data_IF_108580144195
#
_entry.id   IF_108580144195
#
_cell.length_a   1.000
_cell.length_b   1.000
_cell.length_c   1.000
_cell.angle_alpha   90.00
_cell.angle_beta   90.00
_cell.angle_gamma   90.00
#
_symmetry.space_group_name_H-M   'P 1'
#
loop_
_entity.id
_entity.type
_entity.pdbx_description
1 polymer ?
#
# COMPACT_ATOMS: atom_id res chain seq x y z
N UNK A 1 18.98 -4.48 46.81
CA UNK A 1 18.04 -3.94 46.21
C UNK A 1 18.66 -4.15 44.81
N UNK A 2 19.88 -4.47 44.54
CA UNK A 2 20.19 -5.18 43.01
C UNK A 2 19.49 -6.23 42.39
N UNK A 3 18.49 -6.98 42.76
CA UNK A 3 18.06 -8.16 42.81
C UNK A 3 16.85 -7.32 41.92
N UNK A 4 15.80 -6.12 42.66
CA UNK A 4 14.71 -5.88 42.18
C UNK A 4 15.07 -4.93 40.96
N UNK A 5 16.39 -4.68 41.13
CA UNK A 5 16.45 -3.88 39.58
C UNK A 5 17.04 -4.32 38.70
N UNK A 6 17.53 -5.80 38.72
CA UNK A 6 18.03 -6.76 37.85
C UNK A 6 16.96 -7.34 37.33
N UNK A 7 15.87 -7.53 38.13
CA UNK A 7 14.27 -8.14 37.40
C UNK A 7 13.81 -7.30 36.44
N UNK A 8 13.60 -5.59 37.29
CA UNK A 8 13.10 -5.01 36.12
C UNK A 8 13.88 -4.50 35.00
N UNK A 9 15.02 -4.44 34.95
CA UNK A 9 15.70 -4.71 33.71
C UNK A 9 15.92 -5.56 32.49
N UNK A 10 15.96 -6.92 33.45
CA UNK A 10 15.25 -8.02 32.16
C UNK A 10 13.80 -7.39 31.95
N UNK A 11 12.89 -7.17 32.53
CA UNK A 11 11.32 -6.91 32.15
C UNK A 11 11.77 -6.07 30.66
N UNK A 12 12.39 -4.87 30.90
CA UNK A 12 12.58 -3.60 30.68
C UNK A 12 12.82 -4.20 29.14
N UNK A 13 14.15 -5.10 29.15
CA UNK A 13 14.73 -5.82 27.99
C UNK A 13 14.09 -6.61 26.83
N UNK A 14 12.96 -7.62 27.91
CA UNK A 14 12.20 -8.50 27.14
C UNK A 14 10.74 -7.50 26.58
N UNK A 15 10.49 -6.52 27.29
CA UNK A 15 9.01 -5.47 26.58
C UNK A 15 10.07 -4.85 25.03
N UNK A 16 11.14 -4.64 25.29
CA UNK A 16 11.88 -3.57 24.40
C UNK A 16 12.00 -4.72 23.02
N UNK A 17 12.19 -5.73 23.32
CA UNK A 17 12.23 -7.08 21.72
C UNK A 17 10.92 -7.28 21.59
N UNK A 18 9.92 -7.52 22.49
CA UNK A 18 8.84 -7.80 22.02
C UNK A 18 8.44 -6.66 21.02
N UNK A 19 8.36 -5.50 21.68
CA UNK A 19 7.83 -3.74 20.76
C UNK A 19 9.05 -3.75 19.22
N UNK A 20 10.33 -4.42 19.50
CA UNK A 20 10.77 -4.26 18.18
C UNK A 20 10.33 -5.29 17.28
N UNK A 21 10.34 -6.81 17.96
CA UNK A 21 9.66 -7.76 16.91
C UNK A 21 8.29 -7.47 16.33
N UNK A 22 7.38 -6.72 17.01
CA UNK A 22 5.90 -5.97 16.64
C UNK A 22 5.99 -5.00 16.13
N UNK A 23 6.97 -4.53 16.05
CA UNK A 23 7.10 -3.40 14.93
C UNK A 23 7.31 -3.78 13.74
N UNK A 24 8.25 -4.95 13.53
CA UNK A 24 8.95 -5.62 12.08
C UNK A 24 7.84 -6.42 12.15
N UNK A 25 6.95 -7.05 12.18
CA UNK A 25 5.89 -7.65 11.82
C UNK A 25 5.26 -6.82 11.19
N UNK A 26 4.54 -5.39 11.78
CA UNK A 26 3.91 -3.87 11.07
C UNK A 26 4.38 -3.61 9.65
N UNK A 27 5.73 -3.28 9.98
CA UNK A 27 6.02 -3.58 9.22
C UNK A 27 6.35 -3.79 7.32
N UNK A 28 6.13 -5.54 8.04
CA UNK A 28 5.93 -6.30 6.82
C UNK A 28 4.82 -6.36 6.48
N UNK A 29 3.57 -6.27 7.28
CA UNK A 29 2.43 -6.35 6.94
C UNK A 29 2.08 -4.73 6.18
N UNK A 30 2.81 -3.99 6.29
CA UNK A 30 2.47 -2.62 5.47
C UNK A 30 2.80 -3.01 4.27
N UNK A 31 4.21 -3.42 3.93
CA UNK A 31 4.60 -4.11 2.61
C UNK A 31 3.91 -4.45 1.83
N UNK A 32 3.09 -5.75 2.51
CA UNK A 32 2.56 -6.67 1.89
C UNK A 32 1.37 -5.46 1.47
N UNK A 33 0.61 -5.39 2.24
CA UNK A 33 -0.40 -4.62 1.74
C UNK A 33 -0.49 -3.77 0.60
N UNK A 34 0.85 -2.85 0.47
CA UNK A 34 1.39 -1.92 -0.14
C UNK A 34 1.32 -2.80 -1.86
N UNK A 35 2.11 -4.09 -1.49
CA UNK A 35 2.43 -4.78 -2.80
C UNK A 35 0.95 -5.76 -3.78
N UNK A 36 0.12 -5.42 -2.68
CA UNK A 36 -1.12 -6.11 -2.80
C UNK A 36 -2.14 -5.16 -3.22
N UNK A 37 -2.01 -3.61 -2.99
CA UNK A 37 -3.03 -2.33 -3.37
C UNK A 37 -2.52 -2.64 -4.41
N UNK A 38 -0.56 -2.20 -5.40
CA UNK A 38 -0.32 -2.35 -6.16
C UNK A 38 -0.68 -3.23 -7.05
N UNK A 39 -0.77 -4.77 -7.00
CA UNK A 39 -1.00 -5.64 -7.93
C UNK A 39 -2.39 -5.06 -8.31
N UNK A 40 -3.60 -5.06 -7.53
CA UNK A 40 -5.13 -4.97 -7.66
C UNK A 40 -4.92 -3.87 -8.86
N UNK A 41 -4.97 -2.54 -8.65
CA UNK A 41 -4.43 -1.24 -9.52
C UNK A 41 -3.69 -1.80 -10.73
N UNK A 42 -2.92 -2.29 -10.88
CA UNK A 42 -2.47 -3.38 -12.47
C UNK A 42 -3.43 -4.27 -12.91
N UNK A 43 -4.42 -4.94 -12.26
CA UNK A 43 -5.31 -5.42 -12.78
C UNK A 43 -6.03 -4.92 -13.20
N UNK A 44 -6.57 -3.58 -12.19
CA UNK A 44 -7.58 -2.51 -12.77
C UNK A 44 -7.76 -2.12 -13.91
N UNK A 45 -6.40 -1.75 -13.73
CA UNK A 45 -5.85 -0.99 -15.27
C UNK A 45 -5.77 -2.01 -16.32
N UNK A 46 -5.01 -3.40 -16.62
CA UNK A 46 -5.20 -4.15 -17.55
C UNK A 46 -7.01 -4.30 -17.83
N UNK A 47 -7.69 -4.62 -16.99
CA UNK A 47 -9.32 -4.34 -17.21
C UNK A 47 -9.45 -3.31 -18.06
N UNK A 48 -9.50 -2.21 -17.54
CA UNK A 48 -9.89 -1.01 -18.46
C UNK A 48 -9.11 -0.95 -19.68
N UNK A 49 -7.95 -1.36 -19.67
CA UNK A 49 -7.63 -1.83 -20.97
C UNK A 49 -8.27 -2.13 -21.91
N UNK A 50 -8.43 -3.23 -22.03
CA UNK A 50 -9.14 -4.49 -22.10
C UNK A 50 -10.49 -3.63 -22.80
N UNK A 51 -11.29 -3.01 -21.60
CA UNK A 51 -12.75 -2.24 -21.78
C UNK A 51 -12.68 -1.28 -22.96
N UNK A 52 -11.38 -0.39 -23.02
CA UNK A 52 -11.23 0.68 -24.30
C UNK A 52 -10.72 0.00 -25.09
N UNK A 53 -10.19 -1.24 -25.19
CA UNK A 53 -9.98 -1.75 -26.70
C UNK A 53 -10.85 -2.48 -27.59
N UNK A 54 -11.98 -2.80 -26.48
CA UNK A 54 -13.23 -3.51 -26.92
C UNK A 54 -14.02 -2.63 -27.19
N UNK A 55 -13.95 -1.06 -26.50
CA UNK A 55 -14.85 -0.05 -26.97
C UNK A 55 -14.62 0.77 -28.61
N UNK A 56 -13.38 0.63 -28.77
CA UNK A 56 -12.51 1.12 -30.16
C UNK A 56 -12.70 2.67 -29.87
N UNK A 57 -12.79 3.31 -28.92
CA UNK A 57 -12.31 4.67 -28.85
C UNK A 57 -10.89 4.72 -28.72
N UNK A 58 -10.19 5.85 -28.55
CA UNK A 58 -9.23 6.56 -29.21
C UNK A 58 -8.40 6.51 -27.79
N UNK A 59 -7.06 6.09 -27.81
CA UNK A 59 -6.45 6.51 -26.53
C UNK A 59 -6.39 8.03 -26.53
N UNK A 60 -6.67 8.96 -27.37
CA UNK A 60 -7.24 10.55 -26.99
C UNK A 60 -8.26 11.02 -26.05
N UNK A 61 -9.57 10.07 -26.87
CA UNK A 61 -10.30 10.32 -26.06
C UNK A 61 -10.58 9.48 -24.38
N UNK A 62 -9.96 8.35 -24.53
CA UNK A 62 -9.68 7.62 -22.81
C UNK A 62 -8.67 8.84 -22.23
N UNK A 63 -8.14 9.14 -22.58
CA UNK A 63 -7.57 10.57 -21.78
C UNK A 63 -7.42 11.54 -21.64
N UNK A 64 -8.48 12.18 -22.23
CA UNK A 64 -9.63 13.25 -22.03
C UNK A 64 -10.21 12.99 -21.32
N UNK A 65 -11.28 11.71 -21.49
CA UNK A 65 -12.24 11.02 -20.23
C UNK A 65 -11.86 11.18 -18.34
N UNK A 66 -10.79 10.51 -18.86
CA UNK A 66 -9.45 10.35 -17.20
C UNK A 66 -9.09 11.68 -16.72
N UNK A 67 -9.29 12.60 -17.71
CA UNK A 67 -8.55 13.90 -17.24
C UNK A 67 -9.66 15.04 -16.45
N UNK A 68 -11.04 14.06 -17.08
CA UNK A 68 -12.12 14.95 -16.38
C UNK A 68 -12.08 16.51 -17.38
N UNK A 69 -11.39 16.56 -18.57
CA UNK A 69 -11.19 17.69 -18.58
C UNK A 69 -12.06 17.56 -20.47
N UNK A 70 -13.20 18.41 -20.34
CA UNK A 70 -14.49 18.58 -21.55
C UNK A 70 -13.25 19.32 -22.43
N UNK A 71 -14.19 17.80 -23.69
CA UNK A 71 -13.46 18.50 -25.26
C UNK A 71 -13.29 19.73 -25.26
N UNK A 72 -14.78 20.60 -25.27
CA UNK A 72 -15.42 21.55 -26.00
C UNK A 72 -14.94 22.39 -25.19
N UNK A 73 -14.30 22.63 -23.81
CA UNK A 73 -14.14 24.02 -22.81
C UNK A 73 -13.57 24.75 -23.50
N UNK A 74 -13.81 25.30 -24.05
CA UNK A 74 -12.72 26.49 -24.50
C UNK A 74 -12.68 27.60 -24.10
#
# INVERSE_FOLDING_TARGET
>A
MARKRMALDEKIDKAQAEAISAKQKYEKALEELDKLLTKRRELENQELLKAFTSSGKSLQEVLDFLNGVPSDDE
#
